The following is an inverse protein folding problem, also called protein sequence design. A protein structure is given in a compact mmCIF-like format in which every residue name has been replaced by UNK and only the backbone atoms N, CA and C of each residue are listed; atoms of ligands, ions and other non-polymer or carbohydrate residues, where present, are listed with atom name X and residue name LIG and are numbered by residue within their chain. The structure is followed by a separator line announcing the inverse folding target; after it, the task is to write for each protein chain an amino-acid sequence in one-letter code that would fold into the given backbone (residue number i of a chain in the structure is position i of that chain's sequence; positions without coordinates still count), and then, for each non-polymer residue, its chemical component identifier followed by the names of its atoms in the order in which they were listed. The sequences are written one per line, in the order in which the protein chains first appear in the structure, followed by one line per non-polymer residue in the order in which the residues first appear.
data_IF_225196324388
#
_entry.id   IF_225196324388
#
_cell.length_a   1.000
_cell.length_b   1.000
_cell.length_c   1.000
_cell.angle_alpha   90.00
_cell.angle_beta   90.00
_cell.angle_gamma   90.00
#
_symmetry.space_group_name_H-M   'P 1'
#
loop_
_entity.id
_entity.type
_entity.pdbx_description
1 polymer ?
#
# COMPACT_ATOMS: atom_id res chain seq x y z
N UNK A 1 -3.02 8.14 18.56
CA UNK A 1 -4.54 7.11 19.44
C UNK A 1 -5.26 7.95 20.38
N UNK A 2 -6.23 7.86 20.96
CA UNK A 2 -6.75 8.61 21.90
C UNK A 2 -6.40 8.38 23.20
N UNK A 3 -6.07 9.14 23.96
CA UNK A 3 -5.61 9.14 25.44
C UNK A 3 -6.97 7.92 26.69
N UNK A 4 -8.20 8.16 25.92
CA UNK A 4 -9.15 7.83 26.61
C UNK A 4 -9.31 5.73 26.24
N UNK A 5 -8.47 5.05 25.94
CA UNK A 5 -8.52 3.71 25.32
C UNK A 5 -7.46 2.97 26.23
N UNK A 6 -7.47 2.07 26.57
CA UNK A 6 -6.52 1.35 27.43
C UNK A 6 -5.40 1.02 26.78
N UNK A 7 -3.91 0.83 27.46
CA UNK A 7 -2.73 0.66 26.74
C UNK A 7 -2.84 -0.28 26.24
N UNK A 8 -3.44 -1.73 26.28
CA UNK A 8 -3.39 -3.14 25.26
C UNK A 8 -4.08 -2.63 24.35
N UNK A 9 -5.17 -1.87 24.03
CA UNK A 9 -5.91 -1.26 23.01
C UNK A 9 -5.28 -0.98 21.88
N UNK A 10 -4.31 0.60 22.53
CA UNK A 10 -3.44 1.00 21.72
C UNK A 10 -2.11 0.22 21.05
N UNK A 11 -1.95 -0.68 22.02
CA UNK A 11 -0.87 -1.77 21.96
C UNK A 11 -1.29 -2.85 20.49
N UNK A 12 -2.82 -3.68 20.82
CA UNK A 12 -3.42 -4.24 19.49
C UNK A 12 -3.63 -3.35 18.05
N UNK A 13 -3.57 -1.91 18.30
CA UNK A 13 -4.08 -1.32 16.90
C UNK A 13 -2.80 -0.87 16.59
N UNK A 14 -1.79 -0.97 16.84
CA UNK A 14 -0.65 -0.51 16.69
C UNK A 14 0.36 -2.00 16.08
N UNK A 15 0.32 -2.75 16.37
CA UNK A 15 0.58 -3.81 16.19
C UNK A 15 -0.34 -4.41 14.74
N UNK A 16 -1.40 -5.12 15.15
CA UNK A 16 -2.63 -5.27 14.12
C UNK A 16 -2.61 -4.70 13.15
N UNK A 17 -3.44 -3.73 13.16
CA UNK A 17 -3.92 -2.74 12.32
C UNK A 17 -3.28 -2.29 11.66
N UNK A 18 -2.30 -3.17 10.87
CA UNK A 18 -1.31 -2.35 9.71
C UNK A 18 -1.67 -3.12 8.58
N UNK A 19 -1.15 -2.66 7.03
CA UNK A 19 -0.87 -3.61 6.35
C UNK A 19 -0.19 -4.55 6.64
N UNK A 20 1.05 -4.71 7.09
CA UNK A 20 1.74 -5.62 6.84
C UNK A 20 2.12 -6.44 7.81
N UNK A 21 0.33 -6.77 8.87
CA UNK A 21 -0.25 -7.62 9.66
C UNK A 21 -1.17 -8.11 9.09
N UNK A 22 -1.75 -7.32 8.18
CA UNK A 22 -3.05 -7.83 7.42
C UNK A 22 -2.40 -8.60 6.09
N UNK A 23 -1.12 -8.37 5.57
CA UNK A 23 -0.34 -9.24 4.61
C UNK A 23 -0.03 -10.28 5.26
N UNK A 24 0.82 -10.29 6.65
CA UNK A 24 0.84 -11.80 6.85
C UNK A 24 -0.12 -12.49 7.62
N UNK A 25 -1.12 -12.29 7.57
CA UNK A 25 -2.10 -12.80 8.05
C UNK A 25 -3.16 -13.38 7.12
N UNK A 26 -3.34 -12.63 6.03
CA UNK A 26 -4.95 -12.96 4.83
C UNK A 26 -4.09 -12.98 3.38
N UNK A 27 -2.41 -13.22 3.32
CA UNK A 27 -2.12 -13.25 1.68
C UNK A 27 -2.43 -14.40 0.81
N UNK A 28 -2.74 -15.36 1.98
CA UNK A 28 -3.50 -17.05 1.20
C UNK A 28 -5.04 -16.81 1.28
N UNK A 29 -5.71 -15.98 1.43
CA UNK A 29 -7.08 -15.75 1.17
C UNK A 29 -7.58 -15.40 -0.21
N UNK A 30 -8.58 -16.33 -0.60
CA UNK A 30 -8.90 -16.12 -1.92
C UNK A 30 -9.12 -14.76 -2.02
N UNK A 31 -9.56 -13.79 -1.77
CA UNK A 31 -10.29 -12.93 -1.94
C UNK A 31 -9.22 -11.85 -1.53
N UNK A 32 -7.77 -11.66 -0.96
CA UNK A 32 -6.89 -11.22 -0.57
C UNK A 32 -6.47 -10.14 -2.02
N UNK A 33 -5.54 -10.45 -2.80
CA UNK A 33 -5.31 -9.55 -3.98
C UNK A 33 -6.66 -9.17 -4.44
N UNK A 34 -6.72 -7.94 -4.32
CA UNK A 34 -8.17 -7.32 -5.09
C UNK A 34 -7.40 -6.35 -6.09
N UNK A 35 -8.21 -6.04 -6.92
CA UNK A 35 -7.84 -5.07 -8.24
C UNK A 35 -6.56 -4.07 -7.91
N UNK A 36 -5.87 -3.66 -6.82
CA UNK A 36 -5.22 -2.85 -6.28
C UNK A 36 -3.96 -3.62 -5.53
N UNK A 37 -2.25 -3.29 -6.04
CA UNK A 37 -1.24 -3.85 -5.32
C UNK A 37 -0.86 -2.39 -4.46
N UNK A 38 0.07 -2.48 -3.31
CA UNK A 38 0.47 -2.02 -2.36
C UNK A 38 2.22 -2.29 -2.49
N UNK A 39 3.07 -1.28 -2.21
CA UNK A 39 4.17 -1.50 -2.19
C UNK A 39 4.82 -0.96 -0.86
N UNK A 40 5.90 -1.27 -0.26
CA UNK A 40 5.92 -0.69 0.81
C UNK A 40 7.54 -0.07 0.58
N UNK A 41 7.13 1.65 0.58
CA UNK A 41 8.88 2.06 0.20
C UNK A 41 9.32 2.81 0.92
N UNK A 42 9.14 2.24 2.70
CA UNK A 42 9.95 3.01 3.61
C UNK A 42 10.09 4.58 3.54
N UNK A 43 8.52 5.05 2.87
CA UNK A 43 9.16 6.13 3.00
C UNK A 43 7.41 6.93 3.18
N UNK A 44 7.01 8.57 3.48
CA UNK A 44 5.77 8.89 3.46
C UNK A 44 6.02 9.06 2.48
N UNK A 45 3.84 8.93 1.58
CA UNK A 45 3.79 9.50 -0.25
C UNK A 45 4.13 8.53 -1.17
N UNK A 46 3.71 8.37 -2.17
CA UNK A 46 3.77 7.68 -2.90
C UNK A 46 5.44 7.72 -3.92
N UNK A 47 5.38 6.58 -4.12
CA UNK A 47 7.07 6.18 -4.91
C UNK A 47 7.20 7.79 -5.99
N UNK A 48 6.46 7.89 -6.64
CA UNK A 48 6.24 8.91 -7.72
C UNK A 48 6.34 10.48 -6.87
N UNK A 49 6.71 11.57 -7.45
CA UNK A 49 6.33 13.00 -6.80
C UNK A 49 4.79 13.38 -7.53
N UNK A 50 4.40 14.05 -6.92
CA UNK A 50 2.98 14.79 -7.21
C UNK A 50 2.76 15.94 -8.30
N UNK A 51 3.46 16.21 -8.86
CA UNK A 51 4.31 17.29 -9.22
C UNK A 51 5.10 16.89 -10.80
N UNK A 52 5.53 16.97 -11.75
CA UNK A 52 6.54 17.07 -12.89
C UNK A 52 7.10 15.17 -13.15
N UNK A 53 5.88 14.84 -13.03
CA UNK A 53 6.49 12.97 -13.11
C UNK A 53 5.47 12.62 -14.18
N UNK A 54 5.95 11.79 -14.73
CA UNK A 54 5.20 10.61 -15.71
C UNK A 54 5.89 9.47 -15.41
N UNK A 55 4.40 8.61 -15.12
CA UNK A 55 4.44 6.82 -15.26
C UNK A 55 3.92 6.34 -16.10
N UNK A 56 5.00 5.56 -16.94
CA UNK A 56 4.23 4.77 -18.21
C UNK A 56 4.02 3.16 -17.81
N UNK A 57 3.36 2.47 -18.03
CA UNK A 57 2.71 1.19 -17.80
C UNK A 57 3.46 0.55 -19.64
N UNK A 58 4.13 -0.43 -19.02
CA UNK A 58 4.31 -1.19 -20.74
C UNK A 58 4.34 -2.69 -20.58
N UNK A 59 4.37 -3.28 -21.47
CA UNK A 59 3.47 -4.16 -21.85
C UNK A 59 4.94 -5.39 -22.26
N UNK A 60 4.36 -6.66 -21.70
CA UNK A 60 5.90 -7.60 -22.21
C UNK A 60 6.94 -7.70 -23.23
N UNK A 61 6.07 -6.68 -24.29
CA UNK A 61 6.97 -6.47 -25.83
C UNK A 61 7.35 -5.05 -25.29
N UNK A 62 7.29 -4.36 -24.56
CA UNK A 62 7.77 -3.06 -24.18
C UNK A 62 7.29 -1.53 -24.59
N UNK A 63 5.99 -2.19 -25.18
CA UNK A 63 5.12 -0.82 -25.72
C UNK A 63 3.90 -0.11 -24.26
N UNK A 64 3.98 0.67 -24.55
CA UNK A 64 2.82 1.43 -23.85
C UNK A 64 1.86 1.22 -23.48
N UNK A 65 1.24 0.50 -22.77
CA UNK A 65 -0.01 0.35 -22.82
C UNK A 65 -1.00 1.82 -21.70
N UNK A 66 -0.24 2.71 -20.81
CA UNK A 66 -0.86 3.68 -20.28
C UNK A 66 -0.01 4.65 -19.78
N UNK A 67 -0.39 5.82 -19.63
CA UNK A 67 0.51 7.21 -19.26
C UNK A 67 0.03 7.83 -18.10
N UNK A 68 0.30 8.59 -17.17
CA UNK A 68 -0.47 9.04 -15.95
C UNK A 68 0.93 9.77 -15.92
N UNK A 69 0.15 11.25 -15.74
CA UNK A 69 1.02 12.76 -15.76
C UNK A 69 0.89 13.30 -14.36
N UNK A 70 1.70 13.62 -13.76
CA UNK A 70 1.19 14.76 -12.00
C UNK A 70 1.92 15.92 -12.49
#
# INVERSE_FOLDING_TARGET
LPDTISLACKNYITTQINYNTCVATHLGDTDFPGNQYRIYLNKFGPLWRTTHDTINLYDENGLIVDTIDY
#
